data_IF_458910694247
#
_entry.id   IF_458910694247
#
_cell.length_a   1.000
_cell.length_b   1.000
_cell.length_c   1.000
_cell.angle_alpha   90.00
_cell.angle_beta   90.00
_cell.angle_gamma   90.00
#
_symmetry.space_group_name_H-M   'P 1'
#
loop_
_entity.id
_entity.type
_entity.pdbx_description
1 polymer ?
#
# COMPACT_ATOMS: atom_id res chain seq x y z
N UNK A 1 12.62 -8.80 -14.15
CA UNK A 1 12.26 -7.36 -13.67
C UNK A 1 13.48 -5.97 -14.51
N UNK A 2 14.81 -6.79 -14.65
CA UNK A 2 15.82 -5.97 -14.71
C UNK A 2 15.43 -4.81 -16.11
N UNK A 3 14.57 -5.50 -17.30
CA UNK A 3 14.24 -5.04 -18.40
C UNK A 3 12.99 -3.68 -18.56
N UNK A 4 12.01 -4.20 -17.45
CA UNK A 4 10.75 -3.54 -17.27
C UNK A 4 11.35 -2.14 -16.29
N UNK A 5 10.86 -1.00 -17.27
CA UNK A 5 11.15 0.54 -16.99
C UNK A 5 10.19 0.80 -16.14
N UNK A 6 8.83 0.33 -16.48
CA UNK A 6 7.78 0.86 -15.27
C UNK A 6 8.07 0.17 -13.96
N UNK A 7 8.38 -1.16 -14.14
CA UNK A 7 8.72 -1.89 -12.91
C UNK A 7 10.17 -1.29 -12.06
N UNK A 8 10.97 -0.84 -13.12
CA UNK A 8 12.48 -0.24 -12.60
C UNK A 8 11.45 1.21 -11.98
N UNK A 9 11.07 1.93 -12.36
CA UNK A 9 10.74 3.24 -11.88
C UNK A 9 9.71 3.21 -10.98
N UNK A 10 8.67 1.87 -10.44
CA UNK A 10 8.13 1.31 -9.21
C UNK A 10 9.23 1.44 -8.30
N UNK A 11 10.21 0.72 -8.39
CA UNK A 11 11.06 0.78 -7.29
C UNK A 11 11.58 1.68 -6.54
N UNK A 12 12.34 2.59 -8.21
CA UNK A 12 12.80 3.71 -7.81
C UNK A 12 12.25 4.49 -6.75
N UNK A 13 10.89 4.35 -6.81
CA UNK A 13 9.59 5.54 -5.78
C UNK A 13 9.65 5.22 -4.63
N UNK A 14 9.16 3.34 -4.94
CA UNK A 14 9.61 2.60 -3.95
C UNK A 14 10.63 2.59 -2.31
N UNK A 15 11.97 3.25 -3.19
CA UNK A 15 12.91 3.54 -2.40
C UNK A 15 12.79 4.63 -1.66
N UNK A 16 12.39 5.68 -2.52
CA UNK A 16 12.21 7.45 -1.74
C UNK A 16 10.89 7.15 -1.16
N UNK A 17 10.48 6.86 -1.15
CA UNK A 17 8.98 6.88 -0.40
C UNK A 17 9.28 6.01 0.81
N UNK A 18 9.92 4.72 1.43
CA UNK A 18 10.55 4.50 1.99
C UNK A 18 11.35 4.98 2.80
N UNK A 19 12.57 5.85 2.13
CA UNK A 19 13.23 6.67 3.03
C UNK A 19 12.94 8.06 3.63
N UNK A 20 11.29 8.56 2.86
CA UNK A 20 11.02 9.89 2.99
C UNK A 20 9.60 9.70 4.63
N UNK A 21 9.66 8.30 4.95
CA UNK A 21 9.37 7.92 6.30
C UNK A 21 9.88 8.19 7.85
N UNK A 22 10.13 8.78 8.55
CA UNK A 22 10.65 8.99 9.86
C UNK A 22 10.53 7.64 10.95
N UNK A 23 11.03 7.13 10.76
CA UNK A 23 11.04 5.95 11.57
C UNK A 23 12.64 5.09 12.12
N UNK A 24 11.83 4.16 13.33
CA UNK A 24 13.38 3.36 14.25
C UNK A 24 13.77 1.86 12.64
N UNK A 25 12.33 1.87 12.36
CA UNK A 25 12.24 0.61 11.56
C UNK A 25 13.26 0.24 10.27
N UNK A 26 14.17 -0.62 10.19
CA UNK A 26 15.06 -0.95 9.02
C UNK A 26 14.57 -0.23 7.82
N UNK A 27 15.18 -0.13 6.82
CA UNK A 27 15.05 0.47 5.48
C UNK A 27 14.17 -0.38 4.62
N UNK A 28 14.53 -1.86 4.50
CA UNK A 28 13.95 -2.85 4.11
C UNK A 28 12.82 -3.14 4.52
N UNK A 29 12.51 -2.82 5.49
CA UNK A 29 10.80 -3.44 6.37
C UNK A 29 10.34 -1.85 5.91
N UNK A 30 10.37 -1.19 6.19
CA UNK A 30 9.57 0.19 5.26
C UNK A 30 9.37 -0.19 3.87
N UNK A 31 10.12 -0.61 2.84
CA UNK A 31 9.97 -0.96 1.66
C UNK A 31 9.15 -2.28 1.66
N UNK A 32 8.94 -3.01 2.33
CA UNK A 32 8.47 -4.24 1.94
C UNK A 32 6.97 -3.88 2.53
N UNK A 33 6.67 -3.15 3.40
CA UNK A 33 5.17 -2.29 4.17
C UNK A 33 4.75 -1.41 3.07
N UNK A 34 5.53 -0.79 1.87
CA UNK A 34 4.93 -0.31 0.77
C UNK A 34 4.60 -1.14 -0.27
N UNK A 35 4.93 -2.11 -0.34
CA UNK A 35 5.18 -3.25 -1.25
C UNK A 35 3.95 -3.78 -1.27
N UNK A 36 3.84 -3.99 -0.23
CA UNK A 36 2.73 -4.93 0.33
C UNK A 36 1.30 -3.79 0.24
N UNK A 37 1.49 -2.68 1.05
CA UNK A 37 0.31 -1.58 0.46
C UNK A 37 0.02 -1.60 -0.68
N UNK A 38 0.72 -1.32 -2.35
CA UNK A 38 0.54 -1.37 -3.13
C UNK A 38 -0.26 -2.26 -4.09
N UNK A 39 0.57 -3.47 -3.01
CA UNK A 39 -0.28 -4.82 -4.25
C UNK A 39 -1.73 -5.08 -3.43
N UNK A 40 -1.79 -5.05 -2.72
CA UNK A 40 -3.46 -4.83 -2.13
C UNK A 40 -4.46 -4.18 -2.93
N UNK A 41 -3.65 -2.88 -3.11
CA UNK A 41 -4.66 -1.69 -4.31
C UNK A 41 -4.72 -2.48 -5.42
N UNK A 42 -3.46 -2.92 -6.28
CA UNK A 42 -3.77 -3.83 -7.44
C UNK A 42 -4.92 -4.87 -7.73
N UNK A 43 -5.26 -5.27 -7.07
CA UNK A 43 -6.55 -6.75 -6.80
C UNK A 43 -7.42 -6.29 -6.15
N UNK A 44 -8.52 -6.71 -6.93
CA UNK A 44 -10.33 -6.20 -6.33
C UNK A 44 -10.81 -7.97 -6.06
N UNK A 45 -10.77 -7.72 -4.73
CA UNK A 45 -10.63 -8.53 -3.00
C UNK A 45 -12.01 -8.90 -3.58
N UNK A 46 -11.93 -10.74 -4.47
CA UNK A 46 -12.84 -11.46 -4.54
C UNK A 46 -12.07 -12.41 -3.59
N UNK A 47 -10.79 -12.46 -3.79
CA UNK A 47 -9.54 -13.34 -3.05
C UNK A 47 -8.74 -13.02 -2.17
N UNK A 48 -9.64 -12.29 -1.06
CA UNK A 48 -9.10 -12.09 0.81
C UNK A 48 -8.72 -12.66 1.53
N UNK A 49 -9.09 -13.96 0.82
CA UNK A 49 -8.65 -15.04 1.71
C UNK A 49 -7.17 -15.94 0.79
N UNK A 50 -7.01 -15.47 -0.34
CA UNK A 50 -5.85 -15.95 -1.34
C UNK A 50 -4.36 -15.23 -0.60
N UNK A 51 -4.47 -14.27 -0.22
CA UNK A 51 -3.12 -13.02 0.05
C UNK A 51 -2.98 -12.68 1.59
N UNK A 52 -3.27 -13.76 2.34
CA UNK A 52 -2.37 -13.76 3.46
C UNK A 52 -0.73 -13.76 3.65
N UNK A 53 -0.29 -13.76 2.34
CA UNK A 53 1.37 -14.10 2.42
C UNK A 53 1.81 -12.43 2.46
N UNK A 54 0.79 -11.03 2.12
CA UNK A 54 1.08 -10.10 2.56
C UNK A 54 1.72 -9.38 3.56
N UNK A 55 1.89 -9.72 4.49
CA UNK A 55 2.40 -9.45 5.82
C UNK A 55 2.84 -10.49 5.57
N UNK A 56 3.31 -11.54 5.29
CA UNK A 56 4.93 -12.43 5.97
C UNK A 56 5.82 -11.86 5.32
N UNK A 57 6.36 -11.53 4.37
CA UNK A 57 7.63 -10.62 4.17
C UNK A 57 8.05 -9.59 5.45
N UNK A 58 6.62 -8.50 5.72
CA UNK A 58 6.58 -7.36 6.35
C UNK A 58 6.71 -8.66 7.70
N UNK A 59 6.28 -9.06 8.62
CA UNK A 59 6.07 -9.79 9.31
C UNK A 59 7.46 -10.63 10.35
N UNK A 60 7.97 -11.08 8.72
CA UNK A 60 9.88 -11.82 8.77
C UNK A 60 10.34 -10.34 8.77
N UNK A 61 10.44 -9.55 8.50
CA UNK A 61 11.24 -8.33 8.22
C UNK A 61 11.36 -7.91 9.72
N UNK A 62 9.96 -7.22 9.89
CA UNK A 62 10.04 -6.29 11.50
C UNK A 62 9.33 -7.04 12.48
N UNK A 63 8.85 -8.62 12.56
CA UNK A 63 7.71 -8.70 13.61
C UNK A 63 6.50 -7.77 13.92
N UNK A 64 6.18 -7.95 14.79
CA UNK A 64 4.44 -7.32 15.06
C UNK A 64 5.07 -6.21 15.01
N UNK A 65 4.71 -5.12 13.86
CA UNK A 65 4.63 -3.56 13.77
C UNK A 65 3.89 -2.72 14.83
N UNK A 66 4.76 -2.08 15.44
CA UNK A 66 4.08 -1.37 15.95
C UNK A 66 4.17 0.14 14.95
N UNK A 67 3.15 0.38 14.32
CA UNK A 67 3.14 1.45 13.41
C UNK A 67 3.33 2.59 13.94
N UNK A 68 4.73 3.39 13.63
CA UNK A 68 4.70 4.71 13.63
C UNK A 68 3.36 5.77 13.38
N UNK A 69 3.62 6.51 14.04
CA UNK A 69 2.47 7.40 13.56
C UNK A 69 2.09 7.51 11.99
N UNK A 70 3.21 7.99 11.43
CA UNK A 70 3.14 8.11 9.42
C UNK A 70 3.02 7.02 9.18
N UNK A 71 3.22 5.61 9.34
CA UNK A 71 3.51 4.12 8.48
C UNK A 71 1.30 3.56 8.60
N UNK A 72 1.13 4.25 10.33
CA UNK A 72 -0.38 3.99 10.40
C UNK A 72 -1.08 4.78 9.53
N UNK A 73 -0.83 6.17 9.77
CA UNK A 73 -1.38 6.64 8.78
C UNK A 73 -1.59 6.04 7.51
N UNK A 74 -0.41 6.03 6.85
CA UNK A 74 -0.33 5.49 4.96
C UNK A 74 -1.01 4.26 4.97
N UNK A 75 -0.71 3.23 6.18
CA UNK A 75 -2.10 2.31 6.02
C UNK A 75 -3.27 2.51 5.91
N UNK A 76 -3.63 3.42 7.01
CA UNK A 76 -4.98 3.38 6.47
C UNK A 76 -5.72 4.48 5.51
N UNK A 77 -4.79 4.84 4.72
CA UNK A 77 -4.99 5.85 3.27
C UNK A 77 -4.96 4.30 2.29
N UNK A 78 -3.99 3.86 2.39
CA UNK A 78 -3.83 2.37 1.34
C UNK A 78 -5.07 1.73 1.58
N UNK A 79 -6.12 1.52 3.01
CA UNK A 79 -6.73 0.93 3.47
C UNK A 79 -8.26 1.02 2.94
N UNK A 80 -8.39 2.54 2.45
CA UNK A 80 -9.22 3.63 2.32
C UNK A 80 -9.13 3.50 0.93
N UNK A 81 -8.09 2.75 0.28
CA UNK A 81 -8.13 2.65 -1.01
C UNK A 81 -8.39 1.55 -1.97
N UNK A 82 -8.07 0.79 -1.26
CA UNK A 82 -8.42 -0.65 -1.33
C UNK A 82 -9.82 -1.09 -1.35
N UNK A 83 -10.33 -0.43 0.17
CA UNK A 83 -11.69 -0.82 -0.13
C UNK A 83 -12.56 -0.02 -0.95
N UNK A 84 -12.23 1.28 -1.06
CA UNK A 84 -12.53 2.20 -2.58
C UNK A 84 -12.83 1.50 -3.41
N UNK A 85 -11.88 0.76 -3.76
CA UNK A 85 -11.95 -0.36 -5.40
C UNK A 85 -12.66 -1.51 -5.47
N UNK A 86 -12.72 -2.06 -3.94
CA UNK A 86 -13.68 -3.66 -3.97
C UNK A 86 -15.12 -3.15 -3.62
N UNK A 87 -15.65 -1.91 -3.07
CA UNK A 87 -16.66 -1.51 -3.21
C UNK A 87 -16.93 -1.09 -4.66
N UNK A 88 -16.50 -0.77 -5.19
CA UNK A 88 -16.55 0.21 -6.89
C UNK A 88 -17.29 -1.23 -7.50
N UNK A 89 -16.25 -2.08 -7.28
CA UNK A 89 -16.37 -3.54 -7.84
C UNK A 89 -17.74 -4.01 -7.28
N UNK A 90 -18.01 -4.21 -5.94
CA UNK A 90 -19.42 -4.72 -5.75
C UNK A 90 -20.52 -4.18 -6.04
N UNK A 91 -20.42 -2.91 -6.37
CA UNK A 91 -21.45 -2.13 -6.69
C UNK A 91 -21.96 -2.42 -8.22
N UNK A 92 -20.45 -2.57 -8.65
CA UNK A 92 -21.01 -2.52 -10.22
C UNK A 92 -21.67 -4.41 -10.91
N UNK A 93 -20.86 -5.16 -9.63
CA UNK A 93 -21.61 -6.55 -9.70
C UNK A 93 -23.03 -7.11 -8.74
N UNK A 94 -23.70 -5.95 -8.27
CA UNK A 94 -24.21 -6.06 -7.14
C UNK A 94 -24.18 -7.11 -6.26
N UNK A 95 -23.52 -6.78 -5.74
CA UNK A 95 -22.35 -7.90 -4.60
C UNK A 95 -22.58 -7.93 -2.93
N UNK A 96 -22.87 -9.31 -2.56
CA UNK A 96 -23.66 -8.55 -1.11
C UNK A 96 -22.85 -7.87 0.27
N UNK A 97 -21.67 -8.08 -0.48
CA UNK A 97 -20.52 -7.89 0.31
C UNK A 97 -19.98 -6.09 0.79
N UNK A 98 -20.93 -5.75 -0.59
CA UNK A 98 -20.76 -4.34 -0.73
C UNK A 98 -20.77 -3.31 0.90
N UNK A 99 -21.75 -3.78 1.48
CA UNK A 99 -21.97 -3.11 3.15
C UNK A 99 -20.41 -3.32 3.80
N UNK A 100 -19.89 -4.53 3.63
CA UNK A 100 -18.86 -4.68 4.38
C UNK A 100 -17.53 -4.00 3.87
N UNK A 101 -17.47 -3.82 2.81
CA UNK A 101 -16.57 -3.12 2.12
C UNK A 101 -16.68 -1.08 2.46
N UNK A 102 -18.22 -1.02 2.69
CA UNK A 102 -18.74 0.47 2.61
C UNK A 102 -18.04 0.73 4.41
N UNK A 103 -18.05 -0.18 5.25
CA UNK A 103 -18.16 0.19 6.77
C UNK A 103 -16.59 -0.03 6.54
N UNK A 104 -15.65 -0.96 6.24
CA UNK A 104 -14.43 -0.71 6.22
C UNK A 104 -13.66 0.10 5.69
N UNK A 105 -13.97 0.94 4.27
CA UNK A 105 -14.11 2.07 3.85
C UNK A 105 -13.68 3.65 4.58
N UNK A 106 -15.19 3.40 5.39
CA UNK A 106 -15.77 4.64 6.67
C UNK A 106 -14.65 4.37 7.21
N UNK A 107 -14.68 3.15 7.95
CA UNK A 107 -13.37 3.41 9.48
C UNK A 107 -12.13 3.75 8.66
N UNK A 108 -11.32 2.85 7.99
CA UNK A 108 -10.21 3.20 7.45
C UNK A 108 -9.89 4.68 7.16
N UNK A 109 -10.93 5.52 6.32
CA UNK A 109 -11.08 6.81 6.00
C UNK A 109 -11.24 7.58 7.22
N UNK A 110 -11.58 7.29 8.31
CA UNK A 110 -11.90 7.76 9.38
C UNK A 110 -10.51 7.99 10.22
N UNK A 111 -10.13 6.92 10.76
CA UNK A 111 -9.11 6.20 11.18
C UNK A 111 -7.64 7.44 10.31
N UNK A 112 -7.57 7.14 9.01
CA UNK A 112 -6.48 8.15 8.55
C UNK A 112 -6.69 9.73 8.87
N UNK A 113 -7.98 10.24 8.49
CA UNK A 113 -8.07 11.43 8.65
C UNK A 113 -8.09 12.15 10.58
N UNK A 114 -7.92 11.34 11.43
CA UNK A 114 -7.65 11.52 12.77
C UNK A 114 -5.90 11.70 12.93
N UNK A 115 -5.43 10.52 12.08
CA UNK A 115 -4.07 10.65 12.34
C UNK A 115 -3.25 11.86 11.50
N UNK A 116 -3.63 12.21 10.32
CA UNK A 116 -3.66 13.61 9.78
C UNK A 116 -2.76 14.72 10.85
N UNK A 117 -1.99 15.20 10.80
CA UNK A 117 -0.87 16.03 11.38
C UNK A 117 -0.95 17.16 10.33
N UNK A 118 -0.95 17.11 9.02
CA UNK A 118 -0.61 17.83 8.12
C UNK A 118 -1.99 18.90 7.91
N UNK A 119 -2.23 20.51 8.50
CA UNK A 119 -3.03 21.26 8.38
C UNK A 119 -4.49 20.98 7.20
N UNK A 120 -3.22 21.39 5.45
CA UNK A 120 -3.79 21.04 4.49
C UNK A 120 -4.43 19.91 3.85
N UNK A 121 -3.76 19.13 4.27
CA UNK A 121 -4.18 17.56 3.93
C UNK A 121 -5.76 17.28 5.07
N UNK A 122 -5.22 17.69 6.30
CA UNK A 122 -6.71 17.21 7.02
C UNK A 122 -7.76 17.62 6.45
N UNK A 123 -7.70 19.29 6.20
CA UNK A 123 -8.89 20.25 5.61
C UNK A 123 -9.07 19.53 4.31
N UNK A 124 -8.46 19.04 3.83
CA UNK A 124 -8.66 18.44 2.11
C UNK A 124 -9.48 17.15 2.47
N UNK A 125 -9.26 16.22 3.26
CA UNK A 125 -9.93 14.98 3.70
C UNK A 125 -11.10 15.28 4.55
N UNK A 126 -11.20 16.04 5.09
CA UNK A 126 -12.34 16.22 6.05
C UNK A 126 -13.50 16.77 5.15
N UNK A 127 -13.35 17.69 3.94
CA UNK A 127 -14.06 17.73 3.10
C UNK A 127 -14.57 17.04 1.76
N UNK A 128 -13.60 15.99 1.82
CA UNK A 128 -13.80 14.51 0.93
C UNK A 128 -15.21 14.15 1.78
N UNK A 129 -15.17 13.52 3.31
CA UNK A 129 -15.74 13.01 4.35
C UNK A 129 -17.36 13.53 4.50
N UNK A 130 -17.26 14.80 4.03
CA UNK A 130 -18.42 16.12 4.41
C UNK A 130 -19.58 15.48 2.94
N UNK A 131 -18.83 14.82 1.91
CA UNK A 131 -19.48 14.69 0.46
C UNK A 131 -19.91 13.10 0.42
N UNK A 132 -19.97 12.48 1.56
CA UNK A 132 -20.10 11.02 1.39
C UNK A 132 -21.64 10.94 2.52
N UNK A 133 -22.54 10.09 2.04
CA UNK A 133 -23.77 9.83 2.19
C UNK A 133 -23.76 9.03 3.60
N UNK A 134 -24.15 9.23 4.31
CA UNK A 134 -24.46 8.10 5.94
C UNK A 134 -24.87 6.28 5.05
N UNK A 135 -24.00 5.93 5.50
CA UNK A 135 -24.09 4.54 5.17
C UNK A 135 -25.44 3.72 5.76
N UNK A 136 -24.97 4.18 7.13
CA UNK A 136 -25.94 3.01 7.92
C UNK A 136 -27.50 3.69 7.86
N UNK A 137 -28.15 4.73 6.96
CA UNK A 137 -28.94 4.86 7.22
C UNK A 137 -29.71 4.61 5.96
N UNK A 138 -29.12 4.70 4.47
CA UNK A 138 -29.85 4.22 3.19
C UNK A 138 -28.88 3.61 2.50
N UNK A 139 -28.69 2.62 2.36
CA UNK A 139 -27.32 1.69 1.26
C UNK A 139 -27.72 1.96 0.14
N UNK A 140 -28.76 1.74 -0.21
CA UNK A 140 -29.42 2.31 -2.06
C UNK A 140 -29.40 3.49 -2.36
N UNK A 141 -29.42 4.62 -1.15
CA UNK A 141 -28.56 6.35 -1.57
C UNK A 141 -27.72 6.06 -1.98
N UNK A 142 -26.68 5.46 -0.75
CA UNK A 142 -25.24 5.27 -0.75
C UNK A 142 -24.68 4.92 -2.05
N UNK A 143 -25.20 3.75 -2.72
CA UNK A 143 -25.43 2.90 -3.89
C UNK A 143 -25.34 3.69 -4.84
N UNK A 144 -26.41 4.49 -5.26
CA UNK A 144 -26.73 5.74 -6.08
C UNK A 144 -25.75 6.94 -6.12
N UNK A 145 -25.18 7.23 -4.78
CA UNK A 145 -24.32 8.43 -4.94
C UNK A 145 -22.87 7.92 -5.33
N UNK A 146 -22.51 6.47 -4.89
CA UNK A 146 -21.29 5.97 -5.74
C UNK A 146 -20.85 5.90 -6.96
N UNK A 147 -21.93 5.32 -7.63
CA UNK A 147 -22.45 5.19 -8.94
C UNK A 147 -22.50 6.82 -9.60
N UNK A 148 -22.53 7.68 -9.01
CA UNK A 148 -23.02 8.77 -9.80
C UNK A 148 -21.56 9.64 -9.30
N UNK A 149 -20.87 9.72 -8.27
CA UNK A 149 -20.02 10.78 -8.30
C UNK A 149 -18.60 10.10 -7.42
N UNK A 150 -18.61 8.82 -6.81
CA UNK A 150 -17.44 7.82 -7.03
C UNK A 150 -16.23 7.95 -7.26
N UNK A 151 -16.77 7.98 -8.56
CA UNK A 151 -15.29 7.82 -9.74
C UNK A 151 -14.79 9.41 -9.40
N UNK A 152 -15.64 10.70 -8.93
CA UNK A 152 -14.66 11.97 -9.24
C UNK A 152 -14.23 11.99 -7.66
N UNK A 153 -15.11 11.73 -7.04
CA UNK A 153 -14.54 11.32 -5.59
C UNK A 153 -12.87 11.09 -5.08
N UNK A 154 -13.19 9.33 -5.85
CA UNK A 154 -11.95 8.59 -5.62
C UNK A 154 -10.46 8.75 -6.29
N UNK A 155 -11.18 10.20 -7.56
CA UNK A 155 -9.85 10.91 -8.41
C UNK A 155 -9.43 11.81 -7.22
N UNK A 156 -10.59 12.96 -6.71
CA UNK A 156 -9.80 14.10 -5.40
C UNK A 156 -9.35 13.28 -4.80
N UNK A 157 -9.33 12.02 -3.92
CA UNK A 157 -8.84 11.32 -3.27
C UNK A 157 -7.25 10.90 -3.22
N UNK A 158 -7.43 9.87 -4.02
CA UNK A 158 -5.98 9.67 -5.51
C UNK A 158 -4.90 11.80 -5.38
N UNK A 159 -5.27 12.58 -6.02
CA UNK A 159 -4.80 13.60 -5.92
C UNK A 159 -4.39 13.91 -4.77
N UNK A 160 -5.27 14.08 -3.32
CA UNK A 160 -4.31 14.53 -2.50
C UNK A 160 -3.35 14.02 -1.83
N UNK A 161 -3.28 12.55 -2.18
CA UNK A 161 -2.53 11.12 -1.39
C UNK A 161 -1.29 11.58 -2.16
N UNK A 162 -1.24 11.45 -3.52
CA UNK A 162 -0.24 11.70 -4.42
C UNK A 162 0.40 12.96 -4.13
N UNK A 163 -0.19 14.18 -4.09
CA UNK A 163 0.16 15.34 -3.84
C UNK A 163 0.73 15.73 -2.28
N UNK A 164 0.34 14.93 -1.58
CA UNK A 164 0.80 15.36 0.03
C UNK A 164 1.26 14.31 0.82
N UNK A 165 1.20 12.94 0.23
CA UNK A 165 1.87 11.87 0.83
C UNK A 165 2.51 10.89 -0.06
N UNK A 166 2.71 11.41 -1.12
CA UNK A 166 3.61 10.65 -2.39
C UNK A 166 3.28 8.94 -3.02
N UNK A 167 2.19 8.88 -2.36
CA UNK A 167 1.21 7.51 -2.45
C UNK A 167 -0.26 7.26 -3.30
N UNK A 168 -0.61 6.17 -3.47
CA UNK A 168 -1.92 6.36 -4.08
C UNK A 168 -2.03 6.47 -5.81
N UNK A 169 -0.93 6.32 -6.35
CA UNK A 169 -0.66 6.08 -7.51
C UNK A 169 -1.69 4.96 -8.03
N UNK A 170 -2.51 5.44 -9.36
CA UNK A 170 -2.42 4.64 -10.17
C UNK A 170 -1.30 4.24 -11.14
N UNK A 171 -0.47 2.43 -11.19
CA UNK A 171 0.58 2.38 -11.58
C UNK A 171 0.01 1.68 -13.05
N UNK A 172 -1.18 1.05 -13.09
CA UNK A 172 -1.36 0.75 -14.49
C UNK A 172 -0.73 -0.46 -14.66
N UNK A 173 -0.23 -1.59 -13.72
CA UNK A 173 0.36 -2.66 -14.51
C UNK A 173 -0.17 -3.43 -14.96
N UNK A 174 0.14 -4.37 -16.31
CA UNK A 174 -0.51 -5.27 -16.73
C UNK A 174 -0.52 -6.65 -15.79
N UNK A 175 -0.60 -7.40 -16.28
CA UNK A 175 -0.68 -9.15 -15.59
C UNK A 175 0.78 -9.33 -15.67
N UNK A 176 1.32 -9.53 -16.85
CA UNK A 176 2.81 -10.08 -16.38
C UNK A 176 3.66 -9.32 -16.01
N UNK A 177 3.59 -7.52 -15.45
CA UNK A 177 3.86 -7.09 -14.17
C UNK A 177 3.83 -7.11 -13.35
N UNK A 178 2.22 -8.20 -12.67
CA UNK A 178 2.14 -8.20 -11.58
C UNK A 178 2.38 -9.25 -11.08
N UNK A 179 2.39 -10.69 -12.04
CA UNK A 179 3.42 -11.60 -12.07
C UNK A 179 4.47 -11.20 -11.41
N UNK A 180 5.23 -10.62 -12.61
CA UNK A 180 6.79 -10.30 -12.35
C UNK A 180 7.00 -9.61 -10.74
N UNK A 181 6.32 -8.61 -10.69
CA UNK A 181 6.29 -8.36 -9.20
C UNK A 181 5.97 -9.03 -7.92
N UNK A 182 5.19 -9.73 -8.15
CA UNK A 182 4.69 -11.07 -6.75
C UNK A 182 6.20 -12.33 -6.97
N UNK A 183 6.59 -12.33 -8.27
CA UNK A 183 7.60 -13.61 -8.27
C UNK A 183 9.14 -12.44 -7.43
N UNK A 184 9.03 -11.24 -7.71
CA UNK A 184 10.17 -10.61 -7.28
C UNK A 184 9.93 -10.68 -6.14
N UNK A 185 8.82 -10.24 -5.14
CA UNK A 185 8.18 -10.10 -3.67
C UNK A 185 8.85 -11.54 -2.98
N UNK A 186 8.39 -12.76 -4.29
CA UNK A 186 8.43 -14.06 -3.14
C UNK A 186 10.40 -14.43 -3.01
N UNK A 187 10.88 -14.32 -4.07
CA UNK A 187 12.48 -14.64 -3.97
C UNK A 187 12.92 -13.63 -3.02
N UNK A 188 12.35 -11.77 -2.92
CA UNK A 188 13.00 -11.30 -2.11
C UNK A 188 12.53 -12.12 -0.21
N UNK A 189 11.66 -12.40 -0.36
CA UNK A 189 11.31 -13.29 1.14
C UNK A 189 11.84 -14.77 1.41
N UNK A 190 12.27 -15.29 0.24
CA UNK A 190 13.06 -16.51 0.18
C UNK A 190 14.30 -15.74 0.68
N UNK A 191 15.05 -14.95 0.28
CA UNK A 191 16.51 -14.42 0.86
C UNK A 191 15.83 -13.62 2.03
N UNK A 192 15.04 -13.19 2.76
CA UNK A 192 14.92 -13.03 4.16
C UNK A 192 15.11 -14.32 4.55
N UNK A 193 14.07 -15.43 4.74
CA UNK A 193 13.51 -16.41 5.66
C UNK A 193 15.26 -17.06 5.54
N UNK A 194 15.79 -17.03 4.35
CA UNK A 194 17.70 -18.16 4.14
C UNK A 194 18.43 -17.40 5.71
N UNK A 195 18.15 -15.97 5.12
CA UNK A 195 19.43 -15.62 6.09
C UNK A 195 18.98 -15.47 7.32
N UNK A 196 17.56 -15.70 7.68
CA UNK A 196 16.91 -15.76 9.46
C UNK A 196 17.05 -17.09 9.80
N UNK A 197 17.55 -17.92 8.54
CA UNK A 197 17.42 -19.63 9.31
C UNK A 197 19.51 -19.60 9.19
N UNK A 198 20.18 -18.89 8.94
CA UNK A 198 21.31 -19.16 8.75
C UNK A 198 22.58 -18.55 10.04
N UNK A 199 23.12 -19.44 10.14
CA UNK A 199 23.76 -19.80 11.65
C UNK A 199 25.39 -18.45 11.42
N UNK A 200 25.91 -19.02 10.09
CA UNK A 200 27.10 -18.44 9.62
C UNK A 200 27.28 -16.63 8.93
N UNK A 201 25.68 -16.48 8.67
CA UNK A 201 25.56 -15.04 8.03
C UNK A 201 26.32 -14.41 9.32
N UNK A 202 27.38 -13.27 8.70
CA UNK A 202 27.90 -12.12 9.52
C UNK A 202 26.82 -10.62 10.06
N UNK A 203 26.62 -10.30 10.76
CA UNK A 203 26.00 -8.97 10.85
C UNK A 203 26.28 -7.95 9.88
N UNK A 204 27.75 -7.92 9.34
CA UNK A 204 27.75 -7.00 8.41
C UNK A 204 27.01 -7.17 7.04
N UNK A 205 27.41 -8.61 6.63
CA UNK A 205 26.85 -9.85 6.00
C UNK A 205 25.19 -9.52 5.11
N UNK A 206 24.56 -9.74 6.58
CA UNK A 206 23.06 -9.41 6.51
C UNK A 206 22.73 -8.07 6.33
N UNK A 207 23.34 -7.16 6.97
CA UNK A 207 22.79 -6.04 6.55
C UNK A 207 23.29 -5.43 5.12
N UNK A 208 24.21 -5.47 4.62
CA UNK A 208 24.61 -5.50 3.23
C UNK A 208 23.37 -6.20 2.60
N UNK A 209 23.19 -7.55 2.85
CA UNK A 209 21.93 -8.04 1.79
C UNK A 209 20.61 -7.38 2.04
N UNK A 210 20.42 -6.81 3.50
CA UNK A 210 19.00 -6.15 3.85
C UNK A 210 19.31 -4.72 3.11
N UNK A 211 20.14 -4.09 2.81
CA UNK A 211 20.11 -2.88 1.88
C UNK A 211 19.80 -2.93 0.56
N UNK A 212 20.33 -3.95 -0.01
CA UNK A 212 20.26 -4.33 -1.66
C UNK A 212 18.33 -4.48 -1.48
N UNK A 213 17.66 -5.41 -0.25
CA UNK A 213 16.17 -6.09 -1.20
C UNK A 213 15.52 -4.56 -1.42
N UNK A 214 14.34 -5.42 -2.26
CA UNK A 214 13.39 -4.62 -2.39
C UNK A 214 14.14 -2.98 -3.54
N UNK A 215 14.98 -3.18 -4.20
CA UNK A 215 15.65 -1.62 -4.55
C UNK A 215 15.72 -2.06 -6.65
N UNK A 216 15.51 -1.20 -6.82
CA UNK A 216 15.68 -0.69 -8.79
C UNK A 216 17.13 -1.09 -8.76
N UNK A 217 17.87 -1.64 -10.31
CA UNK A 217 18.59 -2.10 -10.26
C UNK A 217 19.88 -0.76 -10.23
N UNK A 218 19.44 0.43 -10.46
CA UNK A 218 20.41 1.89 -10.54
C UNK A 218 20.44 2.23 -9.17
N UNK A 219 19.68 1.74 -8.07
CA UNK A 219 19.73 1.97 -6.51
C UNK A 219 20.89 0.99 -5.72
N UNK A 220 20.64 -0.23 -6.28
CA UNK A 220 21.63 -1.48 -6.16
C UNK A 220 22.75 -1.15 -6.43
N UNK A 221 23.25 -0.39 -7.64
CA UNK A 221 24.57 -0.21 -8.49
C UNK A 221 25.39 0.88 -7.14
N UNK A 222 24.25 1.80 -6.88
CA UNK A 222 24.57 2.75 -6.15
C UNK A 222 25.47 2.66 -4.62
N UNK A 223 24.51 1.73 -4.02
CA UNK A 223 24.72 1.06 -2.36
C UNK A 223 26.24 0.32 -2.35
N UNK A 224 26.19 -0.32 -3.99
CA UNK A 224 27.73 -1.13 -4.11
C UNK A 224 28.89 -0.56 -3.88
N UNK A 225 28.54 0.50 -5.00
CA UNK A 225 29.84 1.56 -5.22
C UNK A 225 29.95 2.69 -4.25
N UNK A 226 29.30 2.70 -2.89
CA UNK A 226 29.60 3.20 -1.56
C UNK A 226 30.15 2.60 -0.67
#
# INVERSE_FOLDING_TARGET
MGNDRKLQHFLTWLHQKSSSVSTRHKAVAVRAFYLVCVERSLYHSHCASIYTSGYNLEYALVGNITFGSDLALDEFLYSTIACFNDLDFAFEYNLKDALDYAHAFAIAFNEAIELVIAPKLKQALQKLKTQLPDIDINIEKFREWWQTKGQVWGKQLRYFLIKYRNIGYDWEFNEEQKELLQTYYDVNKLLVDCINSATDVTPAVRQKIEDTLLLAIADIEKVNNS
#
